data_IF_039547829776
#
_entry.id   IF_039547829776
#
_cell.length_a   1.000
_cell.length_b   1.000
_cell.length_c   1.000
_cell.angle_alpha   90.00
_cell.angle_beta   90.00
_cell.angle_gamma   90.00
#
_symmetry.space_group_name_H-M   'P 1'
#
loop_
_entity.id
_entity.type
_entity.pdbx_description
1 polymer ?
#
# COMPACT_ATOMS: atom_id res chain seq x y z
N UNK A 1 -14.52 25.44 10.44
CA UNK A 1 -14.85 24.96 9.08
C UNK A 1 -15.15 23.21 8.99
N UNK A 2 -15.80 23.14 8.07
CA UNK A 2 -16.46 21.73 7.72
C UNK A 2 -15.81 21.19 6.55
N UNK A 3 -15.16 19.69 6.75
CA UNK A 3 -14.71 19.06 5.75
C UNK A 3 -15.75 18.08 5.15
N UNK A 4 -16.12 17.89 3.93
CA UNK A 4 -16.59 17.03 3.37
C UNK A 4 -15.41 15.55 2.67
N UNK A 5 -14.87 14.69 3.40
CA UNK A 5 -14.44 13.70 2.47
C UNK A 5 -15.15 12.58 1.43
N UNK A 6 -14.86 12.64 0.23
CA UNK A 6 -15.58 11.58 -0.62
C UNK A 6 -14.66 10.78 -0.61
N UNK A 7 -14.55 9.20 -0.90
CA UNK A 7 -13.69 8.40 -1.46
C UNK A 7 -14.65 7.22 -0.89
N UNK A 8 -14.15 5.83 -1.80
CA UNK A 8 -14.69 4.86 -1.25
C UNK A 8 -14.68 4.31 0.07
N UNK A 9 -15.91 3.09 0.05
CA UNK A 9 -16.05 2.45 1.24
C UNK A 9 -14.93 1.67 1.60
N UNK A 10 -14.08 1.94 2.69
CA UNK A 10 -13.32 1.20 3.72
C UNK A 10 -12.13 1.45 3.41
N UNK A 11 -11.87 2.87 2.43
CA UNK A 11 -10.64 3.28 2.49
C UNK A 11 -9.47 3.80 3.63
N UNK A 12 -8.49 2.94 4.04
CA UNK A 12 -8.31 3.43 5.21
C UNK A 12 -7.04 4.44 4.86
N UNK A 13 -6.83 4.93 3.43
CA UNK A 13 -6.15 6.32 3.65
C UNK A 13 -7.29 7.44 3.63
N UNK A 14 -8.24 7.43 3.61
CA UNK A 14 -9.64 8.11 4.03
C UNK A 14 -10.03 8.74 5.51
N UNK A 15 -9.86 6.90 6.21
CA UNK A 15 -9.76 7.05 7.67
C UNK A 15 -8.74 8.32 7.99
N UNK A 16 -7.26 7.54 7.53
CA UNK A 16 -6.31 8.31 8.25
C UNK A 16 -6.69 10.08 8.16
N UNK A 17 -7.08 10.46 6.54
CA UNK A 17 -7.32 12.26 6.48
C UNK A 17 -8.27 12.22 7.33
N UNK A 18 -9.86 11.78 7.54
CA UNK A 18 -10.58 11.99 8.56
C UNK A 18 -10.15 12.46 9.83
N UNK A 19 -9.22 11.35 10.55
CA UNK A 19 -8.67 11.49 11.96
C UNK A 19 -7.91 12.61 12.11
N UNK A 20 -7.10 13.21 10.98
CA UNK A 20 -5.90 14.42 10.94
C UNK A 20 -7.09 15.20 11.03
N UNK A 21 -8.02 15.86 10.13
CA UNK A 21 -8.96 16.93 10.07
C UNK A 21 -9.69 16.63 11.27
N UNK A 22 -9.97 15.61 12.07
CA UNK A 22 -10.80 15.62 13.44
C UNK A 22 -9.91 16.22 14.42
N UNK A 23 -8.59 15.37 14.20
CA UNK A 23 -7.45 16.16 15.60
C UNK A 23 -7.38 17.74 15.50
N UNK A 24 -7.31 17.94 14.27
CA UNK A 24 -7.16 19.59 14.52
C UNK A 24 -8.24 20.39 14.55
N UNK A 25 -9.81 19.83 14.91
CA UNK A 25 -10.52 20.17 15.34
C UNK A 25 -12.03 20.92 14.14
N UNK A 26 -11.47 20.50 13.48
CA UNK A 26 -12.37 20.77 12.29
C UNK A 26 -13.64 19.53 12.34
N UNK A 27 -14.90 20.01 11.65
CA UNK A 27 -16.01 19.29 11.28
C UNK A 27 -15.44 18.51 10.25
N UNK A 28 -15.75 17.04 10.15
CA UNK A 28 -15.21 15.78 8.95
C UNK A 28 -16.71 15.23 8.88
N UNK A 29 -17.06 15.29 7.65
CA UNK A 29 -18.52 14.70 7.24
C UNK A 29 -17.57 13.73 5.71
N UNK A 30 -18.42 12.32 5.85
CA UNK A 30 -17.87 11.48 5.19
C UNK A 30 -19.16 11.49 3.77
N UNK A 31 -18.86 11.07 2.61
CA UNK A 31 -19.60 10.67 1.55
C UNK A 31 -18.74 9.51 0.67
N UNK A 32 -19.27 8.40 1.05
CA UNK A 32 -19.12 6.85 0.53
C UNK A 32 -19.58 6.52 -0.32
N UNK A 33 -18.88 6.57 -2.03
CA UNK A 33 -18.81 6.21 -2.81
C UNK A 33 -18.95 4.64 -2.87
N UNK A 34 -19.98 3.98 -3.32
CA UNK A 34 -19.81 2.55 -3.94
C UNK A 34 -20.02 2.78 -5.51
N UNK A 35 -17.98 2.06 -5.67
CA UNK A 35 -18.06 1.95 -7.16
C UNK A 35 -18.87 0.85 -8.05
N UNK A 36 -19.09 -0.18 -7.11
CA UNK A 36 -19.61 -1.43 -7.73
C UNK A 36 -21.27 -1.04 -7.97
N UNK A 37 -21.65 -0.34 -7.51
CA UNK A 37 -23.34 0.23 -7.32
C UNK A 37 -23.25 1.36 -8.79
N UNK A 38 -22.51 1.96 -9.30
CA UNK A 38 -22.36 3.09 -9.67
C UNK A 38 -22.18 2.80 -11.96
N UNK A 39 -22.45 0.93 -11.77
CA UNK A 39 -22.26 1.00 -13.29
C UNK A 39 -22.90 1.80 -13.82
N UNK A 40 -24.64 1.67 -14.31
CA UNK A 40 -25.35 2.12 -15.49
C UNK A 40 -25.41 4.09 -15.08
N UNK A 41 -25.75 4.17 -16.24
CA UNK A 41 -25.98 5.60 -16.08
C UNK A 41 -27.05 6.42 -15.72
N UNK A 42 -27.89 5.65 -15.42
CA UNK A 42 -29.20 6.13 -14.53
C UNK A 42 -28.20 6.19 -12.85
N UNK A 43 -27.68 5.23 -12.62
CA UNK A 43 -27.33 5.25 -11.01
C UNK A 43 -26.13 6.17 -10.82
N UNK A 44 -25.33 6.72 -11.62
CA UNK A 44 -24.70 7.90 -12.12
C UNK A 44 -25.31 9.08 -11.84
N UNK A 45 -26.38 8.83 -12.79
CA UNK A 45 -27.00 10.51 -12.81
C UNK A 45 -27.77 10.46 -11.22
N UNK A 46 -28.27 9.80 -10.90
CA UNK A 46 -28.33 9.60 -9.75
C UNK A 46 -27.63 10.11 -8.21
N UNK A 47 -27.12 9.08 -8.05
CA UNK A 47 -25.69 9.29 -7.34
C UNK A 47 -25.20 10.59 -7.61
N UNK A 48 -24.78 11.29 -8.42
CA UNK A 48 -24.51 12.81 -8.02
C UNK A 48 -25.60 14.06 -7.98
N UNK A 49 -26.85 13.60 -7.99
CA UNK A 49 -28.00 14.30 -7.84
C UNK A 49 -28.12 14.49 -6.32
N UNK A 50 -27.74 13.54 -5.73
CA UNK A 50 -28.01 13.17 -4.33
C UNK A 50 -26.72 14.27 -3.74
N UNK A 51 -25.45 14.03 -4.27
CA UNK A 51 -24.07 13.98 -3.57
C UNK A 51 -23.89 15.80 -4.01
N UNK A 52 -24.67 16.29 -5.02
CA UNK A 52 -24.95 17.95 -4.81
C UNK A 52 -26.03 18.51 -3.92
N UNK A 53 -27.46 17.65 -4.01
CA UNK A 53 -27.86 18.34 -2.86
C UNK A 53 -27.06 17.95 -1.51
N UNK A 54 -26.53 16.93 -0.83
CA UNK A 54 -25.95 16.95 -0.04
C UNK A 54 -24.57 18.30 0.60
N UNK A 55 -23.82 18.23 -0.73
CA UNK A 55 -22.83 19.30 -0.41
C UNK A 55 -23.23 20.88 -0.17
N UNK A 56 -24.56 20.95 -1.29
CA UNK A 56 -25.58 22.17 -0.86
C UNK A 56 -25.79 22.56 0.36
N UNK A 57 -26.23 20.89 0.96
CA UNK A 57 -26.79 21.08 2.59
C UNK A 57 -25.80 21.32 3.18
N UNK A 58 -24.21 20.88 3.04
CA UNK A 58 -23.21 21.18 3.99
C UNK A 58 -22.64 22.03 3.77
N UNK A 59 -22.90 22.78 2.56
CA UNK A 59 -21.81 24.13 2.12
C UNK A 59 -20.03 23.67 2.83
N UNK A 60 -19.85 22.79 2.55
CA UNK A 60 -18.18 22.75 3.21
C UNK A 60 -17.06 23.94 2.59
N UNK A 61 -16.20 23.98 3.40
CA UNK A 61 -15.07 25.08 3.35
C UNK A 61 -14.09 24.22 2.41
N UNK A 62 -13.90 22.64 2.33
CA UNK A 62 -12.94 21.70 1.78
C UNK A 62 -13.71 20.57 1.12
N UNK A 63 -13.74 20.20 0.12
CA UNK A 63 -13.82 18.77 -0.59
C UNK A 63 -12.54 18.00 -0.54
N UNK A 64 -12.18 17.01 0.10
CA UNK A 64 -11.06 15.99 -0.15
C UNK A 64 -12.01 14.56 -0.92
N UNK A 65 -11.36 14.41 -1.94
CA UNK A 65 -11.70 13.21 -2.85
C UNK A 65 -10.96 12.14 -3.02
N UNK A 66 -10.95 11.28 -2.26
CA UNK A 66 -10.21 9.95 -2.47
C UNK A 66 -10.85 8.95 -3.74
N UNK A 67 -11.68 9.25 -4.07
CA UNK A 67 -12.64 8.43 -5.52
C UNK A 67 -12.24 9.19 -6.70
N UNK A 68 -10.66 9.11 -7.40
CA UNK A 68 -10.87 9.92 -8.33
C UNK A 68 -11.55 9.40 -9.78
N UNK A 69 -12.51 9.02 -10.15
CA UNK A 69 -13.25 8.74 -11.04
C UNK A 69 -13.44 10.25 -11.99
N UNK A 70 -13.93 9.61 -13.17
CA UNK A 70 -13.80 10.70 -14.00
C UNK A 70 -15.41 12.26 -13.59
N UNK A 71 -15.95 11.29 -13.82
CA UNK A 71 -17.72 11.62 -13.93
C UNK A 71 -17.43 12.56 -12.59
N UNK A 72 -17.22 11.78 -11.04
CA UNK A 72 -17.25 12.41 -9.82
C UNK A 72 -16.49 13.82 -10.14
N UNK A 73 -15.28 13.64 -10.60
CA UNK A 73 -14.02 14.71 -10.62
C UNK A 73 -14.70 15.85 -11.25
N UNK A 74 -14.89 15.59 -12.14
CA UNK A 74 -16.41 16.70 -13.29
C UNK A 74 -17.09 17.58 -12.87
N UNK A 75 -17.77 16.57 -11.65
CA UNK A 75 -19.16 17.03 -10.49
C UNK A 75 -18.20 18.15 -9.51
N UNK A 76 -17.09 17.30 -8.73
CA UNK A 76 -16.61 18.47 -7.92
C UNK A 76 -16.10 19.66 -8.44
N UNK A 77 -15.17 19.41 -9.76
CA UNK A 77 -14.99 20.44 -10.22
C UNK A 77 -16.28 21.42 -10.79
N UNK A 78 -17.48 20.94 -11.25
CA UNK A 78 -18.44 22.33 -11.64
C UNK A 78 -19.02 22.75 -9.79
N UNK A 79 -18.97 22.21 -8.98
CA UNK A 79 -19.30 22.70 -7.53
C UNK A 79 -18.58 23.77 -7.64
N UNK A 80 -16.94 23.42 -7.17
CA UNK A 80 -16.20 24.45 -6.84
C UNK A 80 -15.92 25.59 -7.80
N UNK A 81 -16.27 25.64 -8.94
CA UNK A 81 -16.62 26.70 -9.96
C UNK A 81 -17.63 27.43 -9.96
N UNK A 82 -18.81 26.54 -9.30
CA UNK A 82 -19.99 27.91 -8.47
C UNK A 82 -19.69 28.46 -7.29
N UNK A 83 -18.95 27.53 -6.52
CA UNK A 83 -18.44 28.11 -5.05
C UNK A 83 -17.28 28.36 -4.77
N UNK A 84 -16.80 29.68 -5.01
CA UNK A 84 -15.64 30.26 -4.89
C UNK A 84 -14.89 30.14 -3.57
N UNK A 85 -15.50 29.98 -2.60
CA UNK A 85 -15.13 30.10 -1.42
C UNK A 85 -14.72 28.59 -1.03
N UNK A 86 -14.83 27.17 -1.67
CA UNK A 86 -14.90 26.07 -1.61
C UNK A 86 -13.00 25.88 -2.18
N UNK A 87 -12.39 24.94 -1.20
CA UNK A 87 -11.30 24.10 -1.67
C UNK A 87 -11.30 22.76 -2.37
N UNK A 88 -10.65 22.75 -3.25
CA UNK A 88 -10.76 20.89 -3.77
C UNK A 88 -9.84 20.39 -3.51
N UNK A 89 -9.61 19.21 -3.17
CA UNK A 89 -8.09 18.49 -3.30
C UNK A 89 -8.86 17.12 -3.75
N UNK A 90 -7.94 16.87 -4.59
CA UNK A 90 -7.58 15.26 -5.04
C UNK A 90 -6.40 14.30 -4.88
N UNK A 91 -6.52 12.77 -4.53
CA UNK A 91 -5.92 12.37 -4.29
C UNK A 91 -5.95 10.99 -4.28
N UNK A 92 -4.90 10.82 -5.80
CA UNK A 92 -4.81 9.74 -6.79
C UNK A 92 -4.56 8.69 -6.30
N UNK A 93 -5.09 7.55 -6.11
CA UNK A 93 -4.44 6.65 -5.19
C UNK A 93 -3.86 6.17 -6.63
N UNK A 94 -4.72 5.10 -7.12
CA UNK A 94 -4.35 3.53 -8.14
C UNK A 94 -5.06 3.94 -9.35
N UNK A 95 -5.00 5.39 -10.38
CA UNK A 95 -5.81 5.48 -11.13
C UNK A 95 -4.69 6.10 -12.07
N UNK A 96 -4.01 5.14 -13.42
CA UNK A 96 -2.86 6.18 -13.72
C UNK A 96 -3.92 7.24 -15.21
N UNK A 97 -5.13 6.45 -15.49
CA UNK A 97 -6.21 7.31 -16.60
C UNK A 97 -7.08 8.51 -15.82
N UNK A 98 -6.72 9.11 -14.80
CA UNK A 98 -7.15 10.61 -14.83
C UNK A 98 -7.13 11.78 -15.47
N UNK A 99 -7.98 12.24 -15.87
CA UNK A 99 -7.96 12.85 -17.24
C UNK A 99 -7.50 14.45 -16.34
N UNK A 100 -6.20 14.72 -17.04
CA UNK A 100 -5.68 16.18 -15.96
C UNK A 100 -6.21 17.61 -16.08
N UNK A 101 -7.30 17.38 -16.94
CA UNK A 101 -7.87 18.75 -17.06
C UNK A 101 -8.56 18.97 -15.91
N UNK A 102 -9.07 18.14 -15.24
CA UNK A 102 -9.97 17.83 -13.74
C UNK A 102 -8.76 18.37 -12.67
N UNK A 103 -7.45 17.77 -12.69
CA UNK A 103 -6.57 17.64 -11.81
C UNK A 103 -6.35 19.33 -11.57
N UNK A 104 -6.56 20.09 -12.69
CA UNK A 104 -5.57 21.06 -13.10
C UNK A 104 -6.79 22.58 -12.73
N UNK A 105 -8.17 21.88 -12.12
CA UNK A 105 -8.47 22.44 -10.98
C UNK A 105 -8.61 22.58 -9.80
N UNK A 106 -8.46 21.33 -9.05
CA UNK A 106 -7.80 21.54 -7.93
C UNK A 106 -7.25 23.00 -7.06
N UNK A 107 -7.17 22.84 -6.02
CA UNK A 107 -6.05 23.47 -4.93
C UNK A 107 -4.97 22.82 -4.82
N UNK A 108 -5.52 21.55 -4.69
CA UNK A 108 -3.98 20.61 -4.38
C UNK A 108 -4.59 19.22 -4.63
N UNK A 109 -3.48 18.43 -5.63
CA UNK A 109 -3.33 17.13 -5.96
C UNK A 109 -2.73 16.69 -4.80
N UNK A 110 -2.99 15.40 -4.70
CA UNK A 110 -2.15 14.08 -3.52
C UNK A 110 -1.66 12.99 -4.59
N UNK A 111 -0.65 12.20 -4.50
CA UNK A 111 -0.68 10.90 -5.49
C UNK A 111 -0.08 9.89 -4.37
N UNK A 112 -0.62 8.70 -4.33
CA UNK A 112 0.16 7.80 -3.63
C UNK A 112 1.60 7.15 -3.47
N UNK A 113 2.50 7.99 -4.53
CA UNK A 113 3.27 7.01 -5.23
C UNK A 113 4.09 8.18 -5.66
N UNK A 114 5.69 8.16 -6.18
CA UNK A 114 6.32 8.56 -7.21
C UNK A 114 6.49 8.31 -8.35
N UNK A 115 5.66 7.38 -9.06
CA UNK A 115 5.20 6.16 -10.21
C UNK A 115 4.02 7.36 -10.86
N UNK A 116 3.13 7.36 -9.78
CA UNK A 116 2.14 7.89 -10.02
C UNK A 116 1.94 9.99 -10.34
N UNK A 117 2.75 9.91 -9.31
CA UNK A 117 3.39 11.52 -9.85
C UNK A 117 3.64 11.95 -11.28
N UNK A 118 4.53 11.03 -11.62
CA UNK A 118 4.97 11.41 -13.25
C UNK A 118 3.71 11.79 -13.85
N UNK A 119 2.76 11.26 -13.76
CA UNK A 119 1.42 11.48 -14.53
C UNK A 119 0.27 12.31 -14.25
N UNK A 120 0.84 12.72 -12.75
CA UNK A 120 -0.16 13.82 -11.74
C UNK A 120 0.43 14.80 -12.02
N UNK A 121 0.81 15.80 -13.38
CA UNK A 121 1.38 17.14 -12.98
C UNK A 121 1.25 17.88 -11.79
N UNK A 122 1.93 18.49 -10.82
CA UNK A 122 1.95 19.21 -9.76
C UNK A 122 1.51 18.32 -8.19
N UNK A 123 1.34 17.33 -8.77
CA UNK A 123 0.94 16.47 -7.12
C UNK A 123 1.83 16.23 -6.24
N UNK A 124 1.74 16.22 -4.98
CA UNK A 124 2.50 15.98 -4.05
C UNK A 124 2.49 14.49 -3.40
N UNK A 125 3.32 13.89 -3.28
CA UNK A 125 3.40 12.51 -2.64
C UNK A 125 3.03 12.49 -1.38
N UNK A 126 1.71 11.63 -0.97
CA UNK A 126 1.01 10.89 0.04
C UNK A 126 1.01 9.75 0.08
N UNK A 127 2.24 9.20 0.90
CA UNK A 127 2.54 8.02 0.94
C UNK A 127 1.60 7.20 1.83
N UNK A 128 0.69 6.10 1.27
CA UNK A 128 0.07 5.51 1.92
C UNK A 128 0.65 4.75 3.73
N UNK A 129 -0.05 4.93 4.65
CA UNK A 129 0.64 4.00 5.99
C UNK A 129 -0.56 3.03 6.47
N UNK A 130 -0.53 2.02 7.02
CA UNK A 130 -1.10 1.20 7.72
C UNK A 130 -1.39 1.17 9.13
N UNK A 131 -1.01 2.82 9.43
CA UNK A 131 -0.90 3.50 11.09
C UNK A 131 -0.68 2.81 11.95
N UNK A 132 0.44 1.57 11.65
CA UNK A 132 1.16 0.50 13.01
C UNK A 132 2.61 1.36 13.15
N UNK A 133 3.05 1.06 14.02
CA UNK A 133 4.79 1.34 14.85
C UNK A 133 5.24 -0.12 14.41
N UNK A 134 6.12 0.27 14.27
CA UNK A 134 7.39 -0.79 14.38
C UNK A 134 7.84 -1.04 15.53
N UNK A 135 7.71 -2.43 15.75
CA UNK A 135 7.50 -2.92 17.20
C UNK A 135 9.39 -3.05 17.49
N UNK A 136 9.50 -2.95 18.58
CA UNK A 136 11.55 -3.56 18.63
C UNK A 136 11.23 -5.31 18.43
N UNK A 137 12.33 -5.12 18.05
CA UNK A 137 12.48 -6.78 17.50
C UNK A 137 14.06 -7.37 17.61
N UNK A 138 13.25 -8.47 17.63
CA UNK A 138 14.71 -9.33 18.27
C UNK A 138 14.91 -10.89 17.04
N UNK A 139 15.47 -10.33 15.77
CA UNK A 139 15.41 -11.55 15.21
C UNK A 139 16.25 -12.10 15.39
N UNK A 140 15.80 -13.70 15.25
CA UNK A 140 15.89 -15.04 15.88
C UNK A 140 16.47 -15.87 14.26
N UNK A 141 17.19 -15.53 13.33
CA UNK A 141 17.71 -16.10 11.91
C UNK A 141 18.70 -17.13 12.11
N UNK A 142 18.19 -18.30 11.28
CA UNK A 142 19.25 -19.81 11.36
C UNK A 142 20.08 -19.55 10.06
N UNK A 143 21.23 -19.80 10.61
CA UNK A 143 22.30 -20.01 9.50
C UNK A 143 22.35 -21.02 8.72
N UNK A 144 21.69 -22.11 8.74
CA UNK A 144 21.65 -23.33 8.50
C UNK A 144 20.30 -23.27 7.11
N UNK A 145 19.10 -23.07 7.70
CA UNK A 145 17.88 -22.41 7.11
C UNK A 145 17.74 -21.26 6.55
N UNK A 146 16.56 -21.17 4.96
CA UNK A 146 15.96 -20.06 4.98
C UNK A 146 14.53 -19.88 5.26
N UNK A 147 13.95 -18.96 5.84
CA UNK A 147 12.70 -18.53 6.68
C UNK A 147 12.15 -17.34 5.57
N UNK A 148 11.42 -18.00 4.69
CA UNK A 148 10.22 -16.81 4.13
C UNK A 148 9.22 -16.84 4.60
N UNK A 149 8.62 -15.33 4.35
CA UNK A 149 7.46 -15.06 4.74
C UNK A 149 6.38 -14.63 3.75
N UNK A 150 5.13 -15.51 3.60
CA UNK A 150 4.40 -14.52 2.33
C UNK A 150 3.08 -14.03 3.34
N UNK A 151 2.75 -13.21 3.20
CA UNK A 151 1.41 -12.52 3.43
C UNK A 151 0.00 -13.08 2.11
N UNK A 152 -0.31 -13.84 2.39
CA UNK A 152 -1.16 -14.05 1.55
C UNK A 152 -2.28 -13.34 0.84
N UNK A 153 -2.38 -12.99 -0.57
CA UNK A 153 -3.79 -12.09 -1.36
C UNK A 153 -4.30 -12.68 -2.26
N UNK A 154 -5.32 -12.31 -3.03
CA UNK A 154 -5.69 -12.75 -4.86
C UNK A 154 -5.01 -12.30 -5.86
N UNK A 155 -3.41 -11.73 -5.73
CA UNK A 155 -2.72 -11.21 -6.69
C UNK A 155 -1.29 -11.66 -6.62
N UNK A 156 -1.20 -13.06 -5.57
CA UNK A 156 -0.66 -13.60 -5.82
C UNK A 156 0.11 -14.34 -7.47
N UNK A 157 1.77 -14.32 -8.26
CA UNK A 157 1.71 -14.67 -8.60
C UNK A 157 2.66 -16.24 -8.04
N UNK A 158 1.71 -17.33 -8.10
CA UNK A 158 2.10 -18.11 -7.30
C UNK A 158 3.11 -19.38 -8.00
N UNK A 159 2.95 -19.47 -9.47
CA UNK A 159 4.00 -20.35 -10.12
C UNK A 159 5.29 -19.44 -10.09
N UNK A 160 5.46 -17.96 -10.00
CA UNK A 160 6.66 -17.25 -10.06
C UNK A 160 7.30 -17.66 -8.72
N UNK A 161 6.23 -17.82 -7.72
CA UNK A 161 6.42 -17.82 -6.05
C UNK A 161 7.51 -19.13 -5.77
N UNK A 162 6.73 -20.23 -6.19
CA UNK A 162 7.07 -21.75 -6.54
C UNK A 162 8.38 -21.82 -7.02
N UNK A 163 8.27 -21.10 -8.36
CA UNK A 163 10.07 -21.14 -9.18
C UNK A 163 10.80 -20.68 -8.53
N UNK A 164 10.79 -19.50 -7.93
CA UNK A 164 12.12 -18.97 -7.44
C UNK A 164 11.83 -19.69 -5.85
N UNK A 165 11.34 -20.54 -5.36
CA UNK A 165 11.21 -21.44 -3.61
C UNK A 165 11.99 -22.77 -4.25
N UNK A 166 11.93 -22.93 -5.28
CA UNK A 166 12.61 -24.04 -5.93
C UNK A 166 14.22 -23.95 -6.35
N UNK A 167 14.49 -22.84 -6.81
CA UNK A 167 15.72 -22.21 -7.12
C UNK A 167 16.18 -22.49 -5.38
N UNK A 168 16.03 -21.61 -4.24
CA UNK A 168 16.41 -21.62 -3.27
C UNK A 168 16.20 -22.89 -2.76
N UNK A 169 15.70 -23.96 -2.73
CA UNK A 169 15.17 -25.27 -1.75
C UNK A 169 16.38 -25.99 -2.36
N UNK A 170 16.80 -26.07 -3.69
CA UNK A 170 17.98 -26.65 -4.36
C UNK A 170 18.99 -26.43 -3.74
N UNK A 171 19.51 -25.15 -3.01
CA UNK A 171 20.85 -24.93 -2.51
C UNK A 171 21.29 -24.60 -0.98
N UNK A 172 19.73 -24.65 -0.32
CA UNK A 172 19.82 -24.37 1.13
C UNK A 172 18.05 -25.17 1.66
N UNK A 173 17.75 -25.60 2.71
CA UNK A 173 16.52 -25.76 3.31
C UNK A 173 16.05 -24.64 3.40
N UNK A 174 14.59 -24.39 2.91
CA UNK A 174 13.54 -23.74 3.09
C UNK A 174 12.65 -23.71 3.72
N UNK A 175 12.11 -22.72 4.46
CA UNK A 175 10.42 -23.22 5.37
C UNK A 175 9.89 -21.62 4.79
N UNK A 176 8.64 -21.72 4.60
CA UNK A 176 8.02 -21.07 3.62
C UNK A 176 6.61 -21.13 4.95
N UNK A 177 6.71 -19.56 5.72
CA UNK A 177 5.55 -19.03 6.75
C UNK A 177 4.59 -18.50 5.52
N UNK A 178 3.00 -18.83 6.15
CA UNK A 178 2.04 -18.71 5.35
C UNK A 178 1.53 -17.41 6.15
N UNK A 179 0.71 -16.27 5.72
CA UNK A 179 0.16 -15.59 6.93
C UNK A 179 -1.52 -15.18 5.76
N UNK A 180 -2.39 -15.49 6.34
CA UNK A 180 -3.74 -14.94 6.25
C UNK A 180 -4.03 -16.37 5.00
N UNK A 181 -6.05 -15.99 4.33
CA UNK A 181 -6.44 -16.95 3.65
C UNK A 181 -6.42 -16.21 2.22
N UNK A 182 -6.90 -17.12 1.23
CA UNK A 182 -7.33 -17.28 0.11
C UNK A 182 -7.83 -18.47 -1.03
N UNK A 183 -8.49 -17.82 -1.86
CA UNK A 183 -9.42 -19.11 -2.54
C UNK A 183 -8.35 -20.39 -3.08
N UNK A 184 -7.00 -20.38 -3.52
CA UNK A 184 -6.07 -21.04 -4.17
C UNK A 184 -4.52 -21.32 -3.14
N UNK A 185 -4.98 -20.98 -1.68
CA UNK A 185 -4.15 -21.42 -0.72
C UNK A 185 -3.55 -22.76 -0.83
N UNK A 186 -4.63 -23.72 -0.47
CA UNK A 186 -4.32 -24.98 -0.50
C UNK A 186 -3.18 -25.61 -1.71
N UNK A 187 -4.04 -25.51 -2.78
CA UNK A 187 -3.05 -25.94 -4.13
C UNK A 187 -1.64 -25.43 -4.28
N UNK A 188 -1.71 -24.02 -4.06
CA UNK A 188 0.04 -23.39 -3.70
C UNK A 188 0.47 -24.12 -2.09
N UNK A 189 0.24 -24.19 -0.98
CA UNK A 189 0.56 -25.20 -0.46
C UNK A 189 1.58 -26.57 -1.07
N UNK A 190 0.80 -27.41 -1.75
CA UNK A 190 0.42 -28.58 -2.42
C UNK A 190 2.00 -28.34 -3.23
N UNK A 191 1.92 -26.84 -4.48
CA UNK A 191 3.02 -26.79 -5.08
C UNK A 191 4.14 -26.79 -4.15
N UNK A 192 4.07 -26.02 -3.01
CA UNK A 192 5.58 -25.12 -2.39
C UNK A 192 6.07 -26.77 -1.78
N UNK A 193 5.53 -27.64 -1.69
CA UNK A 193 6.05 -29.06 -1.09
C UNK A 193 6.40 -29.83 -2.26
N UNK A 194 5.57 -29.76 -3.23
CA UNK A 194 6.36 -30.51 -4.21
C UNK A 194 8.10 -30.24 -4.78
N UNK A 195 8.17 -28.88 -4.42
CA UNK A 195 9.69 -28.42 -4.49
C UNK A 195 10.43 -28.58 -3.58
N UNK A 196 10.28 -28.70 -2.30
CA UNK A 196 10.99 -29.23 -1.50
C UNK A 196 10.95 -28.04 -0.36
N UNK A 197 10.23 -27.54 -0.47
CA UNK A 197 10.22 -26.46 0.63
C UNK A 197 9.01 -27.00 1.41
N UNK A 198 9.47 -26.69 3.01
CA UNK A 198 8.62 -26.77 4.18
C UNK A 198 7.61 -25.59 4.30
N UNK A 199 6.56 -25.96 4.97
CA UNK A 199 5.44 -25.07 5.12
C UNK A 199 4.92 -24.82 6.56
N UNK A 200 4.74 -24.18 7.10
CA UNK A 200 4.10 -23.45 7.87
C UNK A 200 2.86 -22.48 8.13
N UNK A 201 1.62 -23.00 8.58
CA UNK A 201 0.37 -22.21 7.78
C UNK A 201 -0.22 -21.63 9.38
N UNK A 202 0.05 -20.00 9.10
CA UNK A 202 0.00 -19.84 10.78
C UNK A 202 -1.60 -19.39 10.42
N UNK A 203 -2.87 -19.82 9.51
CA UNK A 203 -4.20 -19.19 9.14
C UNK A 203 -4.16 -17.53 9.35
N UNK A 204 -5.34 -17.23 10.99
CA UNK A 204 -5.23 -15.81 11.00
C UNK A 204 -4.29 -15.31 12.34
N UNK A 205 -3.47 -14.92 12.04
CA UNK A 205 -2.82 -14.21 13.10
C UNK A 205 -3.49 -13.04 13.69
N UNK A 206 -4.41 -12.63 14.94
CA UNK A 206 -5.55 -11.65 14.65
C UNK A 206 -4.16 -10.32 15.53
N UNK A 207 -3.09 -10.44 15.95
CA UNK A 207 -2.33 -9.64 16.69
C UNK A 207 -1.04 -9.00 15.73
N UNK A 208 -0.88 -7.67 16.17
CA UNK A 208 0.53 -7.24 15.44
C UNK A 208 1.87 -8.09 16.29
N UNK A 209 1.57 -8.26 17.27
CA UNK A 209 2.58 -9.35 18.17
C UNK A 209 3.04 -10.69 17.65
N UNK A 210 2.12 -11.05 17.62
CA UNK A 210 2.02 -12.49 16.87
C UNK A 210 2.16 -12.63 15.53
N UNK A 211 2.44 -11.42 14.63
CA UNK A 211 2.93 -11.96 13.37
C UNK A 211 4.26 -11.62 13.59
N UNK A 212 4.68 -10.56 14.46
CA UNK A 212 6.17 -9.95 14.93
C UNK A 212 6.62 -11.04 15.03
N UNK A 213 6.74 -12.38 15.75
CA UNK A 213 7.51 -13.17 16.25
C UNK A 213 7.66 -14.50 15.13
N UNK A 214 6.53 -13.90 14.34
CA UNK A 214 7.08 -15.13 13.27
C UNK A 214 7.90 -14.24 12.17
N UNK A 215 7.63 -13.12 11.91
CA UNK A 215 8.63 -11.76 10.95
C UNK A 215 10.35 -12.09 11.99
N UNK A 216 10.03 -12.20 12.90
CA UNK A 216 11.45 -12.29 13.46
C UNK A 216 12.16 -13.34 13.22
N UNK A 217 11.85 -14.59 13.15
CA UNK A 217 11.85 -15.48 12.17
C UNK A 217 13.01 -15.72 10.90
N UNK A 218 11.90 -14.96 10.20
CA UNK A 218 11.62 -14.93 8.77
C UNK A 218 13.34 -13.95 7.95
N UNK A 219 14.15 -14.97 7.31
CA UNK A 219 14.87 -13.66 6.46
C UNK A 219 14.20 -12.75 5.24
N UNK A 220 13.20 -13.31 4.56
CA UNK A 220 12.82 -12.82 3.46
C UNK A 220 11.18 -12.57 3.38
N UNK A 221 10.53 -11.38 3.18
CA UNK A 221 9.03 -11.20 2.95
C UNK A 221 9.08 -11.74 1.11
N UNK A 222 8.00 -12.06 0.79
CA UNK A 222 7.91 -12.84 -0.66
C UNK A 222 6.62 -11.99 -0.80
N UNK A 223 7.50 -10.48 -1.86
CA UNK A 223 6.31 -9.61 -2.50
C UNK A 223 6.11 -9.88 -3.88
N UNK A 224 5.76 -11.20 -4.03
CA UNK A 224 5.85 -11.77 -5.88
C UNK A 224 4.42 -11.76 -6.87
N UNK A 225 4.42 -10.52 -7.13
CA UNK A 225 2.87 -10.27 -7.47
C UNK A 225 2.68 -9.22 -8.73
N UNK A 226 1.52 -9.30 -9.34
CA UNK A 226 1.44 -8.20 -10.69
C UNK A 226 1.15 -7.09 -9.90
N UNK A 227 1.59 -6.12 -9.72
CA UNK A 227 1.29 -4.69 -9.22
C UNK A 227 2.10 -3.61 -9.18
N UNK A 228 1.87 -2.62 -9.35
CA UNK A 228 2.35 -1.30 -9.35
C UNK A 228 2.73 -0.55 -8.58
N UNK A 229 3.74 0.43 -7.49
CA UNK A 229 3.58 0.89 -6.53
C UNK A 229 3.94 0.19 -5.18
N UNK A 230 2.81 0.68 -4.13
CA UNK A 230 3.81 -0.08 -2.55
C UNK A 230 2.23 -0.34 -1.97
N UNK A 231 1.97 -1.75 -2.33
CA UNK A 231 0.82 -2.13 -1.54
C UNK A 231 0.85 -2.65 0.29
N UNK A 232 -0.36 -2.94 0.48
CA UNK A 232 -0.65 -3.23 2.10
C UNK A 232 0.44 -4.34 2.62
N UNK A 233 0.69 -4.98 1.61
CA UNK A 233 1.82 -6.45 2.50
C UNK A 233 2.92 -5.60 2.61
N UNK A 234 3.71 -4.79 1.11
CA UNK A 234 4.61 -4.47 1.41
C UNK A 234 5.12 -3.33 2.77
N UNK A 235 4.15 -2.63 3.02
CA UNK A 235 3.96 -1.75 4.38
C UNK A 235 4.17 -2.53 5.94
N UNK A 236 3.57 -3.99 5.39
CA UNK A 236 3.53 -4.93 6.54
C UNK A 236 4.86 -5.41 6.69
N UNK A 237 5.34 -5.91 5.57
CA UNK A 237 6.70 -6.61 5.78
C UNK A 237 8.03 -5.11 6.35
N UNK A 238 7.49 -3.98 5.72
CA UNK A 238 8.59 -2.98 6.07
C UNK A 238 8.31 -2.39 7.50
N UNK A 239 6.72 -2.29 8.33
CA UNK A 239 6.73 -2.28 9.86
C UNK A 239 7.32 -3.57 10.33
N UNK A 240 7.43 -4.81 9.85
CA UNK A 240 7.92 -5.80 10.39
C UNK A 240 9.18 -6.12 10.76
N UNK A 241 10.23 -5.11 9.65
CA UNK A 241 11.22 -4.97 9.69
C UNK A 241 12.06 -6.29 8.58
N UNK A 242 10.98 -6.98 7.85
CA UNK A 242 11.60 -7.94 7.27
C UNK A 242 11.92 -7.45 5.56
N UNK A 243 13.26 -7.94 5.42
CA UNK A 243 13.95 -7.24 3.97
C UNK A 243 13.09 -8.00 2.76
N UNK A 244 12.64 -7.60 1.80
CA UNK A 244 11.77 -7.87 0.45
C UNK A 244 12.35 -8.91 -0.46
N UNK A 245 11.35 -10.05 -1.19
CA UNK A 245 12.00 -10.46 -2.23
C UNK A 245 11.28 -9.47 -2.82
N UNK A 246 11.39 -9.24 -4.10
CA UNK A 246 10.13 -8.21 -4.77
C UNK A 246 10.48 -8.00 -6.40
N UNK A 247 8.84 -8.73 -7.09
CA UNK A 247 8.41 -8.14 -8.28
C UNK A 247 7.71 -7.14 -8.75
N UNK A 248 7.45 -6.28 -7.79
CA UNK A 248 6.71 -5.27 -8.01
C UNK A 248 7.08 -3.98 -8.41
N UNK A 249 7.45 -3.51 -9.69
CA UNK A 249 7.97 -2.07 -10.45
C UNK A 249 7.45 -1.03 -9.38
N UNK A 250 7.98 0.00 -10.04
CA UNK A 250 7.54 1.40 -9.47
C UNK A 250 8.37 1.43 -8.46
N UNK A 251 8.06 2.45 -7.03
CA UNK A 251 8.34 3.11 -6.26
C UNK A 251 9.54 1.92 -5.37
N UNK A 252 8.63 0.59 -4.82
CA UNK A 252 9.20 -0.33 -4.21
C UNK A 252 10.50 -1.28 -4.63
N UNK A 253 10.50 -1.36 -6.13
CA UNK A 253 11.64 -1.20 -7.20
C UNK A 253 12.61 -0.30 -7.10
N UNK A 254 12.77 0.97 -6.33
CA UNK A 254 13.49 1.99 -6.03
C UNK A 254 14.16 1.83 -4.86
N UNK A 255 12.86 1.80 -3.88
CA UNK A 255 13.13 1.64 -2.60
C UNK A 255 14.11 0.20 -2.09
N UNK A 256 14.07 -1.05 -2.72
CA UNK A 256 14.67 -1.82 -2.57
C UNK A 256 16.23 -1.34 -3.17
N UNK A 257 16.59 -1.02 -4.53
CA UNK A 257 17.70 -0.04 -4.72
C UNK A 257 18.35 0.82 -3.95
N UNK A 258 17.65 1.53 -3.62
CA UNK A 258 18.24 3.07 -3.37
C UNK A 258 18.68 2.72 -1.43
N UNK A 259 17.81 2.01 -0.91
CA UNK A 259 18.00 1.92 0.52
C UNK A 259 18.00 0.58 0.82
N UNK A 260 18.46 -0.93 0.12
CA UNK A 260 19.13 -1.71 0.25
C UNK A 260 18.12 -2.63 1.30
N UNK A 261 17.18 -2.15 1.27
CA UNK A 261 15.77 -3.17 2.27
C UNK A 261 15.21 -4.75 1.36
N UNK A 262 16.32 -4.96 0.62
CA UNK A 262 15.38 -6.50 -0.15
C UNK A 262 16.12 -7.04 -1.53
N UNK A 263 15.98 -7.40 -2.45
CA UNK A 263 15.99 -7.95 -4.19
C UNK A 263 15.22 -8.32 -5.01
N UNK A 264 15.28 -6.89 -6.13
CA UNK A 264 14.16 -7.06 -6.98
C UNK A 264 14.37 -8.20 -7.83
N UNK A 265 13.51 -9.19 -8.20
CA UNK A 265 13.75 -10.57 -8.67
C UNK A 265 13.12 -9.96 -10.21
N UNK A 266 12.86 -10.37 -11.25
CA UNK A 266 11.89 -10.87 -12.66
C UNK A 266 12.24 -12.66 -13.15
N UNK A 267 11.47 -12.44 -13.92
CA UNK A 267 12.35 -14.19 -15.44
C UNK A 267 13.14 -14.43 -15.75
N UNK A 268 14.18 -13.44 -15.84
CA UNK A 268 15.53 -13.16 -16.19
C UNK A 268 16.71 -13.49 -14.98
N UNK A 269 16.42 -12.51 -13.89
CA UNK A 269 17.47 -12.78 -12.53
C UNK A 269 17.26 -13.76 -11.64
N UNK A 270 16.33 -14.37 -11.15
CA UNK A 270 15.36 -15.05 -10.13
C UNK A 270 16.20 -16.07 -9.49
N UNK A 271 17.40 -16.55 -10.54
CA UNK A 271 17.85 -17.63 -10.06
C UNK A 271 19.40 -17.18 -9.70
N UNK A 272 19.68 -16.27 -9.99
CA UNK A 272 20.91 -15.52 -9.56
C UNK A 272 20.23 -14.95 -7.90
N UNK A 273 19.26 -14.38 -7.97
CA UNK A 273 19.49 -13.50 -6.76
C UNK A 273 18.80 -14.93 -6.01
N UNK A 274 17.92 -15.89 -6.01
CA UNK A 274 17.71 -17.23 -5.15
C UNK A 274 19.52 -17.61 -5.01
N UNK A 275 20.58 -17.64 -5.42
CA UNK A 275 21.57 -18.10 -5.32
C UNK A 275 22.71 -17.02 -4.60
N UNK A 276 22.38 -15.75 -4.78
CA UNK A 276 22.70 -15.02 -3.66
C UNK A 276 22.35 -15.06 -2.51
N UNK A 277 20.82 -15.04 -2.14
CA UNK A 277 20.65 -14.90 -0.65
C UNK A 277 20.33 -16.07 0.15
N UNK A 278 20.63 -17.36 -0.87
CA UNK A 278 21.46 -18.42 -0.20
C UNK A 278 22.88 -18.37 0.39
N UNK A 279 23.20 -17.84 -0.10
CA UNK A 279 25.15 -17.06 0.27
C UNK A 279 25.41 -16.25 1.25
N UNK A 280 24.09 -15.34 1.57
CA UNK A 280 24.20 -14.01 2.25
C UNK A 280 24.57 -14.37 3.75
N UNK A 281 25.14 -13.53 4.19
CA UNK A 281 25.30 -13.37 5.80
C UNK A 281 24.24 -13.02 6.59
N UNK A 282 24.59 -13.38 7.93
CA UNK A 282 23.05 -12.66 8.66
C UNK A 282 23.44 -11.74 9.40
N UNK A 283 24.54 -10.52 9.04
CA UNK A 283 24.89 -9.08 9.37
C UNK A 283 24.26 -8.47 8.17
N UNK A 284 24.17 -9.05 6.99
CA UNK A 284 23.85 -7.99 5.83
C UNK A 284 22.56 -8.21 5.64
N UNK A 285 21.66 -9.84 6.20
CA UNK A 285 20.22 -9.47 6.45
C UNK A 285 19.87 -8.59 7.96
N UNK A 286 20.76 -8.72 8.80
CA UNK A 286 20.14 -7.75 10.17
C UNK A 286 20.67 -6.55 8.95
N UNK A 287 21.24 -5.80 8.66
CA UNK A 287 21.79 -4.27 7.81
C UNK A 287 20.05 -4.40 7.25
N UNK A 288 19.77 -4.97 6.39
CA UNK A 288 18.72 -4.67 6.00
C UNK A 288 17.43 -4.55 6.53
N UNK A 289 16.76 -5.23 7.43
CA UNK A 289 16.05 -4.86 8.74
C UNK A 289 16.19 -3.37 8.75
N UNK A 290 17.19 -3.01 9.58
CA UNK A 290 17.25 -1.62 9.73
C UNK A 290 17.46 -0.75 9.01
N UNK A 291 17.14 -1.02 7.81
CA UNK A 291 17.18 0.01 6.58
C UNK A 291 15.66 -0.28 6.83
N UNK A 292 15.02 -1.32 6.31
CA UNK A 292 13.31 -1.42 6.68
C UNK A 292 12.50 -0.49 7.68
N UNK A 293 13.08 -0.75 8.72
CA UNK A 293 13.00 0.30 9.78
C UNK A 293 12.67 1.77 9.69
N UNK A 294 14.09 2.07 9.01
CA UNK A 294 13.98 3.65 8.63
C UNK A 294 13.59 4.41 7.76
N UNK A 295 13.47 3.76 6.55
CA UNK A 295 12.86 3.43 5.59
C UNK A 295 11.27 3.60 5.44
N UNK A 296 10.61 2.89 6.53
CA UNK A 296 9.41 3.09 7.17
C UNK A 296 9.13 3.68 8.17
N UNK A 297 9.93 4.52 9.15
CA UNK A 297 9.97 5.76 10.04
C UNK A 297 9.80 6.88 9.07
N UNK A 298 10.46 6.83 7.52
CA UNK A 298 11.04 8.18 7.12
C UNK A 298 9.47 8.52 5.87
N UNK A 299 9.29 7.37 5.46
CA UNK A 299 7.94 7.55 4.48
C UNK A 299 6.57 7.05 4.92
N UNK A 300 6.44 5.95 5.96
CA UNK A 300 5.01 5.63 6.31
C UNK A 300 4.78 5.32 7.33
N UNK A 301 4.90 5.79 8.84
CA UNK A 301 4.26 5.94 9.58
C UNK A 301 2.89 6.97 9.82
N UNK A 302 2.19 7.13 10.35
CA UNK A 302 1.00 8.01 10.51
C UNK A 302 1.16 9.30 10.97
N UNK A 303 2.61 10.06 11.44
CA UNK A 303 2.98 11.13 12.00
C UNK A 303 3.30 11.54 10.42
N UNK A 304 4.07 10.80 10.00
CA UNK A 304 4.75 11.18 8.58
C UNK A 304 3.62 11.47 7.54
N UNK A 305 2.80 10.47 7.38
CA UNK A 305 1.33 10.94 6.86
C UNK A 305 0.58 12.40 7.23
N UNK A 306 0.53 12.24 8.30
CA UNK A 306 -0.28 13.99 9.39
C UNK A 306 0.92 14.79 8.88
N UNK A 307 2.28 14.99 8.77
CA UNK A 307 2.70 15.74 8.22
C UNK A 307 2.67 16.60 6.88
N UNK A 308 2.78 15.53 6.31
CA UNK A 308 2.39 15.86 4.61
C UNK A 308 0.76 16.76 4.42
N UNK A 309 0.26 16.29 5.21
CA UNK A 309 -1.16 17.13 5.36
C UNK A 309 -1.06 18.19 5.80
N UNK A 310 -0.60 18.66 6.70
CA UNK A 310 -0.63 19.85 7.33
C UNK A 310 0.74 20.80 6.11
N UNK A 311 0.97 20.40 4.99
CA UNK A 311 1.06 21.38 3.96
C UNK A 311 -0.06 21.50 3.49
N UNK A 312 -1.10 21.30 3.55
CA UNK A 312 -2.47 21.94 3.16
C UNK A 312 -2.97 22.48 4.06
N UNK A 313 -3.21 22.48 5.30
CA UNK A 313 -3.57 22.69 6.60
C UNK A 313 -3.06 24.22 6.85
N UNK A 314 -1.93 24.81 6.77
CA UNK A 314 -1.01 25.86 6.62
C UNK A 314 -1.72 26.65 5.54
N UNK A 315 -2.60 26.00 4.54
CA UNK A 315 -3.08 27.09 3.04
C UNK A 315 -4.01 27.07 3.75
N UNK A 316 -5.38 26.28 4.39
CA UNK A 316 -6.33 26.51 4.62
C UNK A 316 -7.05 27.92 5.70
#
# INVERSE_FOLDING_TARGET
MLITIISAEHSLRSKWVREYFASKGYEVKMISVNTSSVHSFFAKIHFLKQLRKSLDALSPNLIYCGATIDFLMRELTVYKNKNNNVKLVFDVCDDIHVDQKYLNQADYIFCASESCRAYTHGAQVLYSTNGQSCLNTSPELSKEELFFCLIGNKNIDMNFCVSFLRECSILKQCTLHILGDWKLKESFIQSVLSVGVNVIDHKDLDSQSTRQDVYDQCHYGLNLMDFEGINSESLEYMCGQIPIINSIEGDLSQFCKLWDIGKNIDAQNYKIVASNICAESLDVQLNRRLHMRNLYKTYFTKDKFFETLDEIGGSL
#
